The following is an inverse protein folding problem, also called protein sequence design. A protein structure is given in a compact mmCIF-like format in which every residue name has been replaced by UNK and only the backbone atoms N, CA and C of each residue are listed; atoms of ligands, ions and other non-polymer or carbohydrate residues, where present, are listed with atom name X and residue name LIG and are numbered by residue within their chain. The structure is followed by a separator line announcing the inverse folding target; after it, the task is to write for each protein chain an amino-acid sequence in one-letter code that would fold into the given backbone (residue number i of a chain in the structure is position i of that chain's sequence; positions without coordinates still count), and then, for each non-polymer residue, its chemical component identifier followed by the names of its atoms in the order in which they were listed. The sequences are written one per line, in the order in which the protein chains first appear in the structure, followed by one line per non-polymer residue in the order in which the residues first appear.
data_IF_648529270076
#
_entry.id   IF_648529270076
#
_cell.length_a   1.000
_cell.length_b   1.000
_cell.length_c   1.000
_cell.angle_alpha   90.00
_cell.angle_beta   90.00
_cell.angle_gamma   90.00
#
_symmetry.space_group_name_H-M   'P 1'
#
loop_
_entity.id
_entity.type
_entity.pdbx_description
1 polymer ?
#
# COMPACT_ATOMS: atom_id res chain seq x y z
N UNK A 1 -3.99 -35.78 29.81
CA UNK A 1 -3.54 -34.35 30.01
C UNK A 1 -2.43 -33.84 28.87
N UNK A 2 -2.28 -34.72 27.88
CA UNK A 2 -0.96 -34.17 27.01
C UNK A 2 -1.45 -33.60 25.68
N UNK A 3 -2.78 -34.02 25.42
CA UNK A 3 -3.16 -33.08 24.20
C UNK A 3 -3.65 -31.36 24.37
N UNK A 4 -4.02 -31.12 25.83
CA UNK A 4 -4.53 -29.93 25.71
C UNK A 4 -3.10 -28.48 26.01
N UNK A 5 -2.15 -29.21 25.98
CA UNK A 5 -0.71 -28.33 25.99
C UNK A 5 -0.33 -27.75 24.55
N UNK A 6 -0.55 -29.20 23.55
CA UNK A 6 -0.37 -28.85 21.83
C UNK A 6 -1.44 -27.87 21.34
N UNK A 7 -2.61 -27.83 21.81
CA UNK A 7 -3.36 -26.80 21.05
C UNK A 7 -2.95 -25.62 21.34
N UNK A 8 -2.94 -25.60 22.74
CA UNK A 8 -2.44 -23.69 23.12
C UNK A 8 -1.15 -23.81 22.57
N UNK A 9 -0.22 -24.16 22.44
CA UNK A 9 0.93 -23.52 22.20
C UNK A 9 0.95 -23.28 20.62
N UNK A 10 0.01 -23.89 19.82
CA UNK A 10 -0.44 -23.71 18.15
C UNK A 10 -0.79 -22.68 17.93
N UNK A 11 -1.99 -21.97 18.71
CA UNK A 11 -2.67 -20.71 18.96
C UNK A 11 -2.04 -20.00 19.32
N UNK A 12 -0.61 -19.84 20.06
CA UNK A 12 0.45 -18.99 20.67
C UNK A 12 0.93 -18.89 19.61
N UNK A 13 1.42 -19.37 18.90
CA UNK A 13 2.22 -19.04 17.52
C UNK A 13 1.84 -18.88 16.70
N UNK A 14 0.31 -18.56 16.40
CA UNK A 14 -0.27 -17.83 15.37
C UNK A 14 -0.54 -16.67 15.49
N UNK A 15 -0.96 -16.35 16.82
CA UNK A 15 -1.03 -15.13 17.68
C UNK A 15 0.60 -13.83 17.10
N UNK A 16 1.70 -14.43 17.33
CA UNK A 16 2.98 -13.94 17.69
C UNK A 16 3.35 -13.53 16.21
N UNK A 17 2.84 -14.95 15.12
CA UNK A 17 3.28 -14.39 14.04
C UNK A 17 2.55 -13.04 13.33
N UNK A 18 1.25 -12.72 13.78
CA UNK A 18 0.39 -11.30 13.49
C UNK A 18 0.96 -10.27 14.02
N UNK A 19 1.68 -10.22 15.26
CA UNK A 19 2.10 -9.17 15.97
C UNK A 19 3.03 -7.99 15.39
N UNK A 20 3.94 -8.56 14.54
CA UNK A 20 5.11 -8.00 13.78
C UNK A 20 5.70 -8.34 12.23
N UNK A 21 4.56 -9.12 11.73
CA UNK A 21 4.52 -8.75 10.11
C UNK A 21 3.92 -7.85 9.74
N UNK A 22 4.79 -6.63 9.43
CA UNK A 22 4.11 -5.62 8.56
C UNK A 22 5.37 -5.40 7.32
N UNK A 23 4.90 -5.52 6.25
CA UNK A 23 6.08 -4.94 5.23
C UNK A 23 6.14 -3.53 4.45
N UNK A 24 7.14 -3.10 3.96
CA UNK A 24 6.94 -1.82 3.58
C UNK A 24 7.29 -2.25 2.24
N UNK A 25 6.65 -1.35 0.89
CA UNK A 25 6.75 -1.25 -0.34
C UNK A 25 6.57 0.08 -0.75
N UNK A 26 6.88 0.29 -1.73
CA UNK A 26 6.82 1.63 -2.48
C UNK A 26 5.64 1.27 -3.78
N UNK A 27 4.43 2.50 -3.75
CA UNK A 27 3.53 2.09 -4.71
C UNK A 27 3.43 3.48 -5.60
N UNK A 28 3.14 3.24 -6.61
CA UNK A 28 2.68 4.39 -7.44
C UNK A 28 1.73 4.36 -8.38
N UNK A 29 1.08 5.75 -8.58
CA UNK A 29 0.14 5.66 -9.68
C UNK A 29 0.09 6.90 -10.44
N UNK A 30 0.25 7.01 -11.94
CA UNK A 30 0.17 7.82 -12.54
C UNK A 30 -1.67 7.88 -13.38
N UNK A 31 -1.39 9.55 -13.50
CA UNK A 31 -2.59 10.22 -14.01
C UNK A 31 -2.86 9.51 -15.54
N UNK A 32 -4.20 9.12 -15.66
CA UNK A 32 -4.64 8.60 -17.57
C UNK A 32 -5.03 9.97 -18.33
N UNK A 33 -4.97 10.74 -17.77
CA UNK A 33 -5.80 12.06 -18.65
C UNK A 33 -4.47 12.48 -19.02
N UNK A 34 -4.49 13.70 -20.24
CA UNK A 34 -3.50 14.09 -21.01
C UNK A 34 -4.15 15.70 -21.22
N UNK A 35 -4.69 16.01 -20.96
CA UNK A 35 -5.56 17.20 -20.87
C UNK A 35 -6.78 17.69 -19.78
N UNK A 36 -6.19 17.54 -18.43
CA UNK A 36 -7.29 17.94 -17.27
C UNK A 36 -6.90 18.95 -16.20
N UNK A 37 -7.23 19.73 -15.48
CA UNK A 37 -6.88 20.30 -14.31
C UNK A 37 -5.71 19.78 -13.81
N UNK A 38 -4.73 20.49 -13.04
CA UNK A 38 -4.37 19.91 -12.21
C UNK A 38 -4.71 18.76 -11.19
N UNK A 39 -5.97 19.36 -10.36
CA UNK A 39 -6.65 18.54 -9.60
C UNK A 39 -7.16 17.40 -9.74
N UNK A 40 -7.36 17.16 -11.19
CA UNK A 40 -7.73 16.15 -11.76
C UNK A 40 -6.98 14.99 -12.17
N UNK A 41 -5.55 15.23 -12.27
CA UNK A 41 -4.42 14.86 -12.04
C UNK A 41 -4.20 14.11 -11.05
N UNK A 42 -4.03 14.89 -9.78
CA UNK A 42 -3.97 15.19 -8.99
C UNK A 42 -4.49 13.58 -8.21
N UNK A 43 -6.17 14.02 -8.30
CA UNK A 43 -6.91 12.57 -7.63
C UNK A 43 -6.51 11.61 -8.52
N UNK A 44 -6.62 11.41 -10.16
CA UNK A 44 -6.36 10.41 -10.56
C UNK A 44 -5.46 9.45 -10.53
N UNK A 45 -3.90 10.43 -9.97
CA UNK A 45 -2.42 9.32 -9.86
C UNK A 45 -2.85 8.74 -8.79
N UNK A 46 -3.63 9.66 -7.56
CA UNK A 46 -4.16 8.97 -6.17
C UNK A 46 -4.86 7.46 -6.33
N UNK A 47 -5.55 7.78 -7.06
CA UNK A 47 -6.64 6.65 -7.03
C UNK A 47 -6.30 5.71 -7.54
N UNK A 48 -4.89 5.78 -9.00
CA UNK A 48 -3.76 4.83 -9.32
C UNK A 48 -3.17 4.30 -8.24
N UNK A 49 -2.25 5.05 -7.61
CA UNK A 49 -1.72 4.65 -6.47
C UNK A 49 -2.18 3.59 -5.36
N UNK A 50 -3.50 4.26 -5.16
CA UNK A 50 -4.23 3.04 -3.70
C UNK A 50 -4.33 1.94 -4.95
N UNK A 51 -4.55 1.46 -6.24
CA UNK A 51 -4.47 0.34 -6.61
C UNK A 51 -3.41 -0.60 -6.29
N UNK A 52 -2.37 0.10 -7.15
CA UNK A 52 -1.08 -0.64 -7.50
C UNK A 52 -0.51 -0.85 -5.52
N UNK A 53 -0.75 0.29 -4.44
CA UNK A 53 -0.35 -0.15 -3.16
C UNK A 53 -1.33 -1.55 -2.44
N UNK A 54 -2.73 -1.54 -2.93
CA UNK A 54 -3.54 -2.37 -2.83
C UNK A 54 -3.10 -4.07 -3.45
N UNK A 55 -2.66 -4.07 -4.47
CA UNK A 55 -1.93 -5.46 -5.28
C UNK A 55 -0.37 -5.47 -4.45
N UNK A 56 0.04 -4.66 -4.53
CA UNK A 56 1.52 -4.90 -3.52
C UNK A 56 1.06 -5.84 -2.47
N UNK A 57 0.48 -4.82 -1.48
CA UNK A 57 0.11 -5.33 0.10
C UNK A 57 -0.58 -6.99 -0.05
N UNK A 58 -1.61 -6.73 -0.87
CA UNK A 58 -2.24 -7.92 -0.95
C UNK A 58 -1.54 -9.21 -1.43
N UNK A 59 -0.02 -9.68 -2.64
CA UNK A 59 0.45 -10.21 -2.93
C UNK A 59 1.38 -10.58 -1.82
N UNK A 60 1.77 -10.00 -0.84
CA UNK A 60 2.82 -10.12 0.55
C UNK A 60 2.05 -10.62 1.42
N UNK A 61 0.34 -10.66 1.41
CA UNK A 61 -0.44 -11.15 2.59
C UNK A 61 -1.28 -10.49 3.15
N UNK A 62 -1.09 -9.08 2.69
CA UNK A 62 -2.00 -8.19 3.52
C UNK A 62 -3.03 -7.61 3.13
N UNK A 63 -3.94 -7.43 3.98
CA UNK A 63 -5.41 -6.72 3.73
C UNK A 63 -5.11 -5.42 4.08
N UNK A 64 -4.72 -4.61 4.41
CA UNK A 64 -4.38 -3.17 4.84
C UNK A 64 -2.90 -2.74 4.74
N UNK A 65 -3.11 -1.36 4.75
CA UNK A 65 -1.86 -0.73 4.44
C UNK A 65 -1.87 0.82 5.18
N UNK A 66 -1.10 1.59 5.15
CA UNK A 66 -0.84 3.24 5.73
C UNK A 66 0.22 3.94 4.24
N UNK A 67 0.17 5.00 4.44
CA UNK A 67 1.27 5.73 3.34
C UNK A 67 1.76 5.95 4.67
N UNK A 68 3.08 6.17 4.87
CA UNK A 68 4.53 6.44 5.37
C UNK A 68 4.50 7.96 4.80
N UNK A 69 4.93 7.58 3.38
CA UNK A 69 5.15 9.17 2.78
C UNK A 69 4.71 9.21 1.41
N UNK A 70 4.24 10.19 0.84
CA UNK A 70 4.15 10.35 -0.82
C UNK A 70 4.88 11.55 -1.17
N UNK A 71 4.91 11.44 -2.39
CA UNK A 71 5.31 13.06 -3.28
C UNK A 71 5.00 12.87 -4.56
N UNK A 72 4.11 13.68 -5.15
CA UNK A 72 3.74 14.34 -6.33
C UNK A 72 5.11 14.37 -7.17
N UNK A 73 5.03 14.08 -8.30
CA UNK A 73 6.10 14.23 -9.32
C UNK A 73 5.11 15.39 -10.63
N UNK A 74 5.78 15.96 -11.33
CA UNK A 74 5.39 16.93 -12.60
C UNK A 74 5.86 15.96 -13.54
N UNK A 75 4.97 16.40 -14.78
CA UNK A 75 5.15 15.66 -15.94
C UNK A 75 5.96 16.94 -17.10
N UNK A 76 6.52 16.35 -17.99
CA UNK A 76 6.67 17.03 -19.22
C UNK A 76 5.56 18.73 -19.76
N UNK A 77 4.08 18.35 -19.12
CA UNK A 77 3.58 18.94 -20.22
C UNK A 77 2.97 20.19 -18.86
N UNK A 78 3.78 20.34 -17.87
CA UNK A 78 3.49 21.60 -16.73
C UNK A 78 2.48 20.96 -15.82
N UNK A 79 2.47 19.60 -15.67
CA UNK A 79 1.51 19.41 -14.82
C UNK A 79 2.27 18.88 -13.31
N UNK A 80 1.27 19.67 -12.21
CA UNK A 80 2.11 19.76 -11.13
C UNK A 80 2.17 18.26 -10.23
N UNK A 81 1.52 17.44 -10.24
CA UNK A 81 0.91 15.94 -10.44
C UNK A 81 0.62 15.14 -10.84
N UNK A 82 1.55 14.71 -11.71
CA UNK A 82 1.32 14.34 -12.86
C UNK A 82 1.34 11.92 -12.31
N UNK A 83 2.24 12.20 -11.56
CA UNK A 83 2.71 10.52 -11.22
C UNK A 83 2.61 11.27 -9.69
N UNK A 84 1.87 10.16 -8.34
CA UNK A 84 2.03 10.34 -7.20
C UNK A 84 3.11 9.00 -7.14
N UNK A 85 4.33 8.96 -6.03
CA UNK A 85 4.57 7.95 -5.87
C UNK A 85 4.78 7.52 -4.28
N UNK A 86 4.67 6.81 -3.38
CA UNK A 86 4.54 6.61 -2.11
C UNK A 86 4.99 5.45 -1.49
N UNK A 87 5.53 5.79 -0.15
CA UNK A 87 5.75 4.54 0.34
C UNK A 87 4.83 4.08 1.65
N UNK A 88 4.32 2.79 1.59
CA UNK A 88 3.07 2.25 2.62
C UNK A 88 4.33 0.77 3.37
N UNK A 89 2.94 0.91 4.36
CA UNK A 89 3.68 0.38 5.14
C UNK A 89 2.32 -0.89 5.07
N UNK A 90 2.34 -2.34 5.15
CA UNK A 90 1.38 -3.52 4.95
C UNK A 90 1.14 -4.57 6.19
N UNK A 91 -0.03 -4.31 6.31
CA UNK A 91 -0.24 -5.09 7.69
C UNK A 91 -1.76 -5.55 7.28
#
# INVERSE_FOLDING_TARGET
MKKLVLVFCVLALSAISSANNSSIVTASGTSEWLRASAWRHEASAVANFRIDAFEKCAQRGYSNWVVLSGKCSPSLFGVPCYTYTATVRCH
#
